data_IF_454039170943
#
_entry.id   IF_454039170943
#
_cell.length_a   1.000
_cell.length_b   1.000
_cell.length_c   1.000
_cell.angle_alpha   90.00
_cell.angle_beta   90.00
_cell.angle_gamma   90.00
#
_symmetry.space_group_name_H-M   'P 1'
#
loop_
_entity.id
_entity.type
_entity.pdbx_description
1 polymer ?
#
# COMPACT_ATOMS: atom_id res chain seq x y z
N UNK A 1 40.51 -25.55 -12.32
CA UNK A 1 40.19 -24.03 -12.27
C UNK A 1 39.34 -23.40 -12.89
N UNK A 2 38.33 -23.85 -13.66
CA UNK A 2 37.42 -22.85 -14.83
C UNK A 2 35.69 -22.74 -13.85
N UNK A 3 35.35 -23.73 -12.96
CA UNK A 3 34.00 -23.90 -12.51
C UNK A 3 33.70 -23.01 -11.55
N UNK A 4 34.12 -21.68 -11.64
CA UNK A 4 33.81 -20.82 -10.17
C UNK A 4 33.17 -19.36 -10.78
N UNK A 5 32.61 -19.39 -12.06
CA UNK A 5 31.93 -18.18 -12.31
C UNK A 5 30.52 -18.37 -12.54
N UNK A 6 29.44 -19.41 -12.40
CA UNK A 6 28.34 -19.58 -12.50
C UNK A 6 27.49 -19.42 -11.43
N UNK A 7 27.72 -18.88 -10.50
CA UNK A 7 26.31 -19.02 -9.49
C UNK A 7 26.03 -17.60 -8.37
N UNK A 8 26.66 -16.89 -8.93
CA UNK A 8 25.89 -15.22 -8.90
C UNK A 8 25.42 -14.51 -9.57
N UNK A 9 23.94 -15.08 -9.56
CA UNK A 9 22.88 -14.29 -10.02
C UNK A 9 21.49 -14.55 -9.76
N UNK A 10 20.86 -14.93 -8.64
CA UNK A 10 19.95 -15.60 -8.19
C UNK A 10 19.51 -15.39 -6.86
N UNK A 11 20.10 -13.73 -6.59
CA UNK A 11 19.26 -13.75 -5.36
C UNK A 11 18.68 -12.34 -4.82
N UNK A 12 17.81 -11.74 -6.25
CA UNK A 12 17.03 -10.54 -6.23
C UNK A 12 15.93 -10.53 -6.62
N UNK A 13 15.03 -11.73 -6.63
CA UNK A 13 13.46 -11.91 -6.95
C UNK A 13 12.73 -11.34 -5.76
N UNK A 14 13.34 -11.07 -4.65
CA UNK A 14 12.27 -10.46 -3.33
C UNK A 14 12.09 -8.97 -3.96
N UNK A 15 10.93 -9.03 -4.30
CA UNK A 15 10.30 -7.98 -4.73
C UNK A 15 10.61 -6.56 -3.94
N UNK A 16 10.53 -5.58 -4.81
CA UNK A 16 11.03 -4.08 -3.83
C UNK A 16 9.47 -3.61 -3.18
N UNK A 17 9.18 -4.03 -2.19
CA UNK A 17 8.81 -3.89 -0.92
C UNK A 17 9.20 -2.68 -0.38
N UNK A 18 9.40 -1.56 -0.15
CA UNK A 18 10.15 -0.46 0.02
C UNK A 18 10.38 -0.84 1.74
N UNK A 19 11.85 -0.79 2.79
CA UNK A 19 12.01 -1.12 3.87
C UNK A 19 11.15 0.00 5.28
N UNK A 20 11.06 1.32 4.23
CA UNK A 20 9.54 1.78 5.07
C UNK A 20 8.59 1.35 5.74
N UNK A 21 7.76 0.80 4.57
CA UNK A 21 6.39 -0.44 4.87
C UNK A 21 6.80 -1.65 5.90
N UNK A 22 7.62 -1.80 5.63
CA UNK A 22 7.59 -3.16 6.56
C UNK A 22 8.38 -2.77 7.82
N UNK A 23 9.27 -1.45 8.01
CA UNK A 23 9.11 -1.05 9.47
C UNK A 23 8.02 -0.01 9.78
N UNK A 24 7.27 0.41 9.06
CA UNK A 24 5.81 1.05 9.42
C UNK A 24 4.89 -0.02 9.98
N UNK A 25 5.19 -1.58 9.07
CA UNK A 25 4.24 -2.53 9.88
C UNK A 25 4.42 -3.40 11.44
N UNK A 26 5.88 -3.07 11.53
CA UNK A 26 6.17 -3.41 12.74
C UNK A 26 5.61 -2.65 13.59
N UNK A 27 4.65 -1.57 13.35
CA UNK A 27 4.20 -0.06 14.76
C UNK A 27 2.37 -0.79 13.95
N UNK A 28 1.80 -0.33 15.36
CA UNK A 28 0.41 -0.28 15.09
C UNK A 28 -0.05 0.77 13.91
N UNK A 29 -0.93 0.75 12.93
CA UNK A 29 -1.75 1.46 11.83
C UNK A 29 -1.62 2.49 12.25
N UNK A 30 -1.45 3.43 11.28
CA UNK A 30 -2.10 5.04 11.79
C UNK A 30 -4.04 5.36 11.55
N UNK A 31 -4.70 3.97 11.38
CA UNK A 31 -6.20 3.80 10.93
C UNK A 31 -6.44 2.23 11.20
N UNK A 32 -7.36 2.07 11.40
CA UNK A 32 -7.69 0.55 10.91
C UNK A 32 -9.20 0.47 10.57
N UNK A 33 -9.48 0.20 9.91
CA UNK A 33 -10.90 0.37 8.97
C UNK A 33 -11.30 -0.76 8.31
N UNK A 34 -12.52 -1.14 8.09
CA UNK A 34 -13.41 -2.60 6.94
C UNK A 34 -14.25 -1.79 5.98
N UNK A 35 -14.16 -2.36 5.34
CA UNK A 35 -15.19 -2.51 3.92
C UNK A 35 -15.93 -3.67 4.23
N UNK A 36 -17.51 -3.82 3.51
CA UNK A 36 -17.64 -4.86 3.15
C UNK A 36 -18.16 -5.29 1.85
N UNK A 37 -16.97 -4.14 1.03
CA UNK A 37 -16.65 -4.42 -0.82
C UNK A 37 -15.31 -5.34 -0.30
N UNK A 38 -15.19 -6.42 -1.62
CA UNK A 38 -14.34 -7.16 -1.82
C UNK A 38 -12.93 -6.30 -2.29
N UNK A 39 -11.89 -7.03 -1.72
CA UNK A 39 -10.55 -6.52 -1.98
C UNK A 39 -10.07 -6.10 -2.93
N UNK A 40 -10.15 -5.87 -4.39
CA UNK A 40 -9.90 -5.94 -5.79
C UNK A 40 -10.81 -4.25 -5.89
N UNK A 41 -11.99 -3.98 -5.74
CA UNK A 41 -12.76 -3.02 -5.76
C UNK A 41 -12.49 -1.57 -4.88
N UNK A 42 -11.96 -2.11 -3.61
CA UNK A 42 -11.58 -1.13 -2.45
C UNK A 42 -9.75 -0.75 -2.90
N UNK A 43 -9.55 -1.36 -3.11
CA UNK A 43 -7.43 -1.62 -3.63
C UNK A 43 -7.89 -0.22 -5.06
N UNK A 44 -8.24 -1.01 -5.66
CA UNK A 44 -8.91 -0.03 -7.33
C UNK A 44 -9.01 1.86 -6.97
N UNK A 45 -10.51 1.77 -6.17
CA UNK A 45 -10.97 2.97 -5.94
C UNK A 45 -9.77 4.03 -4.51
N UNK A 46 -9.75 2.78 -3.72
CA UNK A 46 -8.21 3.82 -3.26
C UNK A 46 -7.25 4.10 -3.96
N UNK A 47 -6.48 3.85 -5.02
CA UNK A 47 -5.43 3.64 -5.73
C UNK A 47 -5.86 4.74 -6.67
N UNK A 48 -7.64 5.19 -7.56
CA UNK A 48 -7.66 5.92 -8.58
C UNK A 48 -7.72 7.46 -7.96
N UNK A 49 -8.45 7.75 -6.24
CA UNK A 49 -8.55 8.69 -5.38
C UNK A 49 -7.47 9.07 -4.94
N UNK A 50 -6.18 8.33 -5.32
CA UNK A 50 -4.95 9.04 -4.40
C UNK A 50 -4.21 9.50 -5.98
N UNK A 51 -4.80 8.86 -6.97
CA UNK A 51 -4.03 9.58 -8.11
C UNK A 51 -4.93 10.72 -8.77
N UNK A 52 -5.63 11.41 -7.99
CA UNK A 52 -6.43 12.34 -8.46
C UNK A 52 -5.53 13.49 -8.27
N UNK A 53 -4.61 14.87 -9.43
CA UNK A 53 -3.89 15.52 -9.36
C UNK A 53 -5.07 16.93 -8.84
N UNK A 54 -6.35 16.81 -8.93
CA UNK A 54 -6.80 18.12 -8.42
C UNK A 54 -6.34 18.21 -7.32
N UNK A 55 -6.09 16.98 -6.06
CA UNK A 55 -6.38 17.17 -4.44
C UNK A 55 -5.19 17.18 -4.41
N UNK A 56 -4.43 16.15 -4.93
CA UNK A 56 -2.62 16.04 -4.82
C UNK A 56 -1.95 16.61 -5.39
N UNK A 57 -2.14 17.21 -6.71
CA UNK A 57 -1.17 18.06 -7.54
C UNK A 57 0.13 17.00 -7.82
N UNK A 58 0.91 17.47 -7.82
CA UNK A 58 2.78 16.52 -8.33
C UNK A 58 2.63 15.41 -7.18
N UNK A 59 1.87 15.00 -6.04
CA UNK A 59 2.11 13.73 -5.03
C UNK A 59 1.31 13.10 -5.36
N UNK A 60 0.19 13.36 -6.34
CA UNK A 60 -0.72 12.34 -6.73
C UNK A 60 -0.14 11.06 -7.38
N UNK A 61 -0.36 9.95 -6.97
CA UNK A 61 0.43 8.49 -6.56
C UNK A 61 -0.11 7.42 -6.08
N UNK A 62 -0.37 6.66 -6.28
CA UNK A 62 -0.59 5.21 -6.07
C UNK A 62 -0.35 4.10 -6.82
N UNK A 63 0.14 3.17 -6.13
CA UNK A 63 0.18 1.68 -7.01
C UNK A 63 -0.50 0.70 -6.02
N UNK A 64 -0.72 -0.45 -6.82
CA UNK A 64 -1.06 -1.48 -5.82
C UNK A 64 0.00 -2.29 -6.27
N UNK A 65 -0.04 -3.37 -4.89
CA UNK A 65 1.34 -4.14 -4.83
C UNK A 65 0.54 -5.74 -4.23
N UNK A 66 0.49 -6.61 -4.98
CA UNK A 66 -0.44 -8.28 -4.72
C UNK A 66 0.69 -8.42 -4.18
N UNK A 67 -0.40 -8.94 -2.48
CA UNK A 67 0.72 -10.05 -2.07
C UNK A 67 0.34 -11.27 -1.69
N UNK A 68 0.32 -11.96 -0.56
CA UNK A 68 -0.31 -13.67 -0.43
C UNK A 68 -1.48 -13.52 -0.38
N UNK A 69 -2.39 -15.05 -0.41
CA UNK A 69 -3.85 -14.74 -0.28
C UNK A 69 -4.50 -13.95 -0.98
N UNK A 70 -4.57 -12.85 -1.59
CA UNK A 70 -5.72 -11.76 -1.84
C UNK A 70 -5.17 -10.86 -1.20
N UNK A 71 -4.27 -10.24 -0.77
CA UNK A 71 -4.03 -9.00 0.21
C UNK A 71 -3.76 -7.86 -0.84
N UNK A 72 -3.81 -7.13 -0.60
CA UNK A 72 -2.81 -6.43 -1.79
C UNK A 72 -3.00 -4.77 -1.06
N UNK A 73 -2.31 -4.05 -1.14
CA UNK A 73 -1.50 -2.91 -0.60
C UNK A 73 -1.45 -2.38 -2.12
N UNK A 74 -1.64 -0.63 -1.34
CA UNK A 74 -2.28 0.60 -2.28
C UNK A 74 -1.17 1.81 -1.48
N UNK A 75 0.20 1.95 -2.49
CA UNK A 75 0.75 2.70 -1.73
C UNK A 75 1.47 4.26 -2.46
N UNK A 76 1.70 4.85 -1.96
CA UNK A 76 2.56 6.59 -2.75
C UNK A 76 3.55 6.57 -3.45
N UNK A 77 4.03 7.38 -4.17
CA UNK A 77 5.55 7.45 -3.98
C UNK A 77 6.21 7.39 -2.49
N UNK A 78 7.19 6.73 -2.44
CA UNK A 78 8.19 6.31 -1.47
C UNK A 78 7.55 5.93 -0.22
N UNK A 79 6.58 5.46 0.13
CA UNK A 79 5.81 5.22 0.95
C UNK A 79 5.42 5.90 1.92
N UNK A 80 5.57 7.09 1.39
CA UNK A 80 4.51 8.17 2.62
C UNK A 80 3.08 8.32 2.84
N UNK A 81 2.68 7.06 2.10
CA UNK A 81 1.03 6.73 2.66
C UNK A 81 1.11 5.43 2.16
N UNK A 82 0.37 4.39 2.67
CA UNK A 82 -0.19 2.97 2.46
C UNK A 82 -0.96 2.61 3.10
N UNK A 83 -2.00 1.78 2.26
CA UNK A 83 -2.93 0.64 2.60
C UNK A 83 -2.85 -0.50 2.94
N UNK A 84 -2.86 -1.44 4.03
CA UNK A 84 -2.63 -2.64 3.35
C UNK A 84 -4.43 -3.33 3.82
N UNK A 85 -4.60 -3.96 2.51
CA UNK A 85 -5.81 -4.89 2.14
C UNK A 85 -5.88 -6.43 2.21
N UNK A 86 -6.76 -7.05 3.79
CA UNK A 86 -6.42 -8.42 3.49
C UNK A 86 -8.05 -8.53 3.67
N UNK A 87 -8.32 -9.60 2.85
CA UNK A 87 -9.27 -10.16 2.54
C UNK A 87 -10.24 -10.77 3.97
N UNK A 88 -11.44 -10.32 3.81
CA UNK A 88 -11.98 -10.96 5.34
C UNK A 88 -13.36 -11.59 5.03
N UNK A 89 -13.78 -12.69 4.82
CA UNK A 89 -15.02 -12.79 3.97
C UNK A 89 -15.14 -12.58 2.71
N UNK A 90 -16.45 -12.00 2.82
CA UNK A 90 -16.87 -11.27 1.26
C UNK A 90 -16.36 -9.50 1.21
N UNK A 91 -15.66 -9.11 2.39
CA UNK A 91 -15.45 -8.30 2.82
C UNK A 91 -13.71 -7.55 2.94
N UNK A 92 -13.23 -6.37 3.94
CA UNK A 92 -11.82 -6.04 3.35
C UNK A 92 -11.49 -5.54 4.75
N UNK A 93 -10.58 -6.32 5.33
CA UNK A 93 -10.06 -5.57 6.67
C UNK A 93 -8.82 -4.33 5.81
N UNK A 94 -9.10 -3.24 6.20
CA UNK A 94 -8.27 -1.88 5.77
C UNK A 94 -6.76 -1.66 7.13
N UNK A 95 -5.71 -1.74 6.60
CA UNK A 95 -5.12 -0.68 7.89
C UNK A 95 -4.29 0.09 6.77
N UNK A 96 -4.48 1.59 7.78
CA UNK A 96 -3.76 2.22 6.81
C UNK A 96 -2.46 2.94 7.97
N UNK A 97 -1.51 3.19 6.84
CA UNK A 97 -0.12 4.05 7.65
C UNK A 97 0.31 5.15 6.50
N UNK A 98 0.78 5.95 7.59
CA UNK A 98 1.63 7.64 6.73
C UNK A 98 2.67 7.82 7.88
N UNK A 99 3.81 8.44 7.08
CA UNK A 99 5.11 8.67 8.07
C UNK A 99 4.96 9.89 8.51
N UNK A 100 3.89 10.44 8.45
CA UNK A 100 3.15 11.82 8.59
C UNK A 100 2.06 11.21 9.37
N UNK A 101 1.34 11.67 10.06
CA UNK A 101 -0.32 11.60 10.40
C UNK A 101 -1.02 12.37 10.06
N UNK A 102 -0.24 13.49 10.78
CA UNK A 102 -1.06 14.95 11.38
C UNK A 102 -0.51 15.70 9.92
N UNK A 103 -0.15 15.07 8.81
CA UNK A 103 0.01 16.55 7.97
C UNK A 103 -0.90 16.12 6.80
N UNK A 104 -1.23 17.41 5.82
CA UNK A 104 -2.51 17.28 5.64
C UNK A 104 -2.93 16.49 3.76
N UNK A 105 -1.59 15.70 3.48
CA UNK A 105 -1.76 15.09 2.38
C UNK A 105 -1.77 13.64 3.12
N UNK A 106 -1.87 13.19 4.12
CA UNK A 106 -1.64 12.05 4.88
C UNK A 106 -3.96 11.70 5.27
N UNK A 107 -3.72 13.05 6.00
CA UNK A 107 -5.35 13.20 6.35
C UNK A 107 -6.24 12.71 5.42
N UNK A 108 -6.08 13.66 4.12
CA UNK A 108 -6.72 14.00 2.98
C UNK A 108 -7.04 12.57 2.44
N UNK A 109 -5.68 11.55 2.40
CA UNK A 109 -5.79 9.96 1.79
C UNK A 109 -6.77 9.31 2.75
N UNK A 110 -5.79 9.17 4.11
CA UNK A 110 -7.23 8.74 5.02
C UNK A 110 -8.58 8.94 4.88
N UNK A 111 -8.91 9.96 4.25
CA UNK A 111 -10.34 11.06 4.02
C UNK A 111 -10.99 9.91 2.91
N UNK A 112 -9.84 10.29 1.41
CA UNK A 112 -10.15 9.61 0.59
C UNK A 112 -10.52 8.05 0.20
N UNK A 113 -9.55 7.77 1.43
CA UNK A 113 -9.93 6.34 1.22
C UNK A 113 -11.02 5.88 1.91
N UNK A 114 -11.58 6.45 3.46
CA UNK A 114 -12.85 5.91 3.76
C UNK A 114 -13.98 5.73 3.04
N UNK A 115 -13.72 6.70 2.05
CA UNK A 115 -15.46 7.35 0.84
C UNK A 115 -15.23 5.88 0.09
N UNK A 116 -14.12 5.26 0.13
CA UNK A 116 -14.12 3.62 -0.72
C UNK A 116 -14.26 2.57 -0.19
N UNK A 117 -14.76 2.67 1.07
CA UNK A 117 -15.34 1.70 1.87
C UNK A 117 -16.44 0.96 1.78
#
# INVERSE_FOLDING_TARGET
MRLLIGALGVAMLAGCVSPAMNDARSKSPTRVLASAKPTPLVAECIKFSWQDEGVFGVDASAYINSGKSGELTVYTRDASSFADLVPQGTGTAVSYYAKQPDDSAAMRRMAMLATCL
#
